data_IF_303951275865
#
_entry.id   IF_303951275865
#
_cell.length_a   1.000
_cell.length_b   1.000
_cell.length_c   1.000
_cell.angle_alpha   90.00
_cell.angle_beta   90.00
_cell.angle_gamma   90.00
#
_symmetry.space_group_name_H-M   'P 1'
#
loop_
_entity.id
_entity.type
_entity.pdbx_description
1 polymer ?
#
# COMPACT_ATOMS: atom_id res chain seq x y z
N UNK A 1 -35.86 17.87 -27.55
CA UNK A 1 -36.81 16.57 -27.33
C UNK A 1 -35.96 15.40 -27.02
N UNK A 2 -35.73 14.67 -26.10
CA UNK A 2 -35.24 13.16 -25.71
C UNK A 2 -33.95 13.08 -25.24
N UNK A 3 -34.35 13.98 -23.79
CA UNK A 3 -33.40 14.17 -22.87
C UNK A 3 -34.18 13.16 -21.87
N UNK A 4 -35.34 12.88 -21.52
CA UNK A 4 -35.61 12.64 -20.01
C UNK A 4 -36.47 11.14 -20.16
N UNK A 5 -36.32 10.47 -21.29
CA UNK A 5 -36.59 8.82 -21.24
C UNK A 5 -35.61 8.19 -21.11
N UNK A 6 -33.79 8.62 -21.54
CA UNK A 6 -33.04 7.69 -20.63
C UNK A 6 -32.55 7.85 -19.57
N UNK A 7 -32.61 9.00 -18.38
CA UNK A 7 -32.49 8.70 -16.92
C UNK A 7 -33.41 8.02 -16.40
N UNK A 8 -35.13 7.61 -16.89
CA UNK A 8 -36.11 6.99 -16.42
C UNK A 8 -35.70 5.60 -16.57
N UNK A 9 -35.32 5.24 -17.67
CA UNK A 9 -34.95 3.86 -18.02
C UNK A 9 -33.56 3.37 -17.56
N UNK A 10 -32.49 4.13 -17.02
CA UNK A 10 -31.21 3.68 -16.38
C UNK A 10 -32.09 3.93 -15.00
N UNK A 11 -33.06 4.61 -14.10
CA UNK A 11 -33.67 4.35 -13.19
C UNK A 11 -33.51 3.54 -12.90
N UNK A 12 -34.46 2.79 -13.44
CA UNK A 12 -35.79 1.41 -13.42
C UNK A 12 -34.97 0.13 -13.63
N UNK A 13 -33.76 0.23 -14.48
CA UNK A 13 -32.49 -0.72 -14.66
C UNK A 13 -31.83 -1.27 -13.56
N UNK A 14 -31.70 0.20 -12.80
CA UNK A 14 -30.99 0.59 -11.60
C UNK A 14 -31.81 -0.12 -10.26
N UNK A 15 -33.31 -0.04 -10.36
CA UNK A 15 -34.34 -0.14 -9.83
C UNK A 15 -33.98 -1.73 -9.95
N UNK A 16 -34.12 -2.33 -10.45
CA UNK A 16 -34.70 -3.70 -10.91
C UNK A 16 -33.25 -4.50 -10.59
N UNK A 17 -31.85 -3.86 -10.89
CA UNK A 17 -30.57 -4.41 -10.34
C UNK A 17 -30.69 -4.52 -9.09
N UNK A 18 -30.83 -3.66 -8.33
CA UNK A 18 -31.28 -3.72 -6.76
C UNK A 18 -32.04 -5.01 -6.46
N UNK A 19 -33.33 -4.96 -6.71
CA UNK A 19 -33.78 -6.26 -6.28
C UNK A 19 -33.26 -7.56 -6.55
N UNK A 20 -32.15 -7.88 -8.10
CA UNK A 20 -31.97 -9.13 -8.39
C UNK A 20 -31.22 -10.04 -7.38
N UNK A 21 -31.46 -11.40 -6.47
CA UNK A 21 -31.14 -12.14 -6.03
C UNK A 21 -29.62 -11.93 -5.77
N UNK A 22 -28.69 -11.83 -6.96
CA UNK A 22 -27.41 -11.58 -6.79
C UNK A 22 -26.41 -10.17 -6.64
N UNK A 23 -27.00 -9.70 -6.45
CA UNK A 23 -26.92 -8.38 -5.92
C UNK A 23 -25.90 -7.23 -6.82
N UNK A 24 -25.88 -6.33 -6.95
CA UNK A 24 -24.78 -5.24 -7.52
C UNK A 24 -23.24 -5.54 -8.26
N UNK A 25 -22.90 -5.54 -8.62
CA UNK A 25 -21.54 -5.97 -9.56
C UNK A 25 -20.74 -4.61 -9.01
N UNK A 26 -19.67 -4.65 -8.16
CA UNK A 26 -19.39 -3.25 -8.12
C UNK A 26 -17.44 -3.65 -7.57
N UNK A 27 -16.87 -2.91 -7.87
CA UNK A 27 -15.21 -2.84 -6.87
C UNK A 27 -15.50 -2.22 -5.78
N UNK A 28 -14.47 -2.69 -4.98
CA UNK A 28 -13.60 -2.67 -3.59
C UNK A 28 -12.56 -2.85 -3.58
N UNK A 29 -11.77 -2.14 -2.09
CA UNK A 29 -10.28 -2.15 -2.49
C UNK A 29 -10.18 -3.31 -1.97
N UNK A 30 -10.41 -4.41 -1.69
CA UNK A 30 -10.72 -5.98 -0.86
C UNK A 30 -11.17 -6.69 -2.11
N UNK A 31 -11.03 -6.00 -3.47
CA UNK A 31 -11.74 -6.81 -4.35
C UNK A 31 -12.68 -6.72 -5.25
N UNK A 32 -13.41 -7.25 -6.41
CA UNK A 32 -14.44 -6.86 -6.64
C UNK A 32 -15.84 -8.12 -5.59
N UNK A 33 -16.94 -6.88 -5.62
CA UNK A 33 -17.77 -7.38 -4.97
C UNK A 33 -19.47 -7.38 -5.32
N UNK A 34 -20.42 -7.83 -5.02
CA UNK A 34 -21.98 -8.35 -5.12
C UNK A 34 -22.61 -7.31 -4.08
N UNK A 35 -22.55 -6.14 -4.10
CA UNK A 35 -23.38 -5.43 -3.11
C UNK A 35 -25.01 -5.50 -2.91
N UNK A 36 -25.45 -6.05 -1.67
CA UNK A 36 -27.10 -5.98 -1.87
C UNK A 36 -27.45 -4.98 -0.73
N UNK A 37 -28.37 -3.88 -2.03
CA UNK A 37 -29.19 -2.92 -1.19
C UNK A 37 -30.62 -3.27 -1.08
N UNK A 38 -31.27 -2.92 0.13
CA UNK A 38 -32.77 -2.65 0.38
C UNK A 38 -33.10 -1.62 0.97
N UNK A 39 -34.16 -1.20 0.60
CA UNK A 39 -34.62 -0.28 1.19
C UNK A 39 -33.59 1.09 0.63
N UNK A 40 -32.61 1.31 -0.28
CA UNK A 40 -31.75 2.24 -0.66
C UNK A 40 -30.63 2.09 0.60
N UNK A 41 -30.52 1.09 1.46
CA UNK A 41 -29.98 0.78 2.23
C UNK A 41 -28.26 -0.39 2.06
N UNK A 42 -26.76 0.13 1.86
CA UNK A 42 -26.52 -1.50 2.03
C UNK A 42 -26.40 -2.26 2.64
N UNK A 43 -26.47 -3.27 2.56
CA UNK A 43 -27.11 -4.13 3.55
C UNK A 43 -25.87 -5.62 4.19
N UNK A 44 -25.22 -5.81 2.55
CA UNK A 44 -24.15 -6.88 2.84
C UNK A 44 -23.13 -6.95 1.54
N UNK A 45 -22.22 -7.14 1.53
CA UNK A 45 -21.14 -7.50 0.41
C UNK A 45 -21.03 -9.04 0.41
N UNK A 46 -21.02 -9.07 -0.96
CA UNK A 46 -20.41 -11.37 -0.76
C UNK A 46 -19.34 -10.74 -2.08
N UNK A 47 -18.31 -11.80 -1.70
CA UNK A 47 -17.28 -11.47 -2.79
C UNK A 47 -17.76 -12.04 -4.08
N UNK A 48 -17.10 -11.51 -5.39
CA UNK A 48 -17.44 -12.10 -6.47
C UNK A 48 -17.44 -13.52 -6.97
N UNK A 49 -17.82 -14.32 -7.22
CA UNK A 49 -17.98 -15.86 -7.39
C UNK A 49 -16.67 -16.11 -8.13
N UNK A 50 -16.06 -15.57 -8.99
CA UNK A 50 -14.59 -15.87 -9.62
C UNK A 50 -13.43 -15.64 -8.61
N UNK A 51 -13.85 -14.62 -7.83
CA UNK A 51 -12.38 -14.47 -6.96
C UNK A 51 -12.34 -15.89 -5.93
N UNK A 52 -11.59 -16.49 -5.91
CA UNK A 52 -10.77 -18.11 -5.17
C UNK A 52 -10.47 -17.62 -3.98
N UNK A 53 -9.86 -15.90 -3.56
CA UNK A 53 -9.60 -16.21 -2.24
C UNK A 53 -9.84 -14.96 -1.78
N UNK A 54 -11.37 -14.81 -1.46
CA UNK A 54 -11.91 -13.15 -1.10
C UNK A 54 -11.36 -12.46 0.06
N UNK A 55 -10.70 -11.44 -0.09
CA UNK A 55 -10.64 -11.03 1.25
C UNK A 55 -11.71 -10.86 2.39
N UNK A 56 -11.75 -11.26 3.73
CA UNK A 56 -12.42 -11.21 4.66
C UNK A 56 -13.06 -10.05 5.25
N UNK A 57 -12.56 -8.60 4.51
CA UNK A 57 -12.70 -7.87 4.84
C UNK A 57 -13.84 -7.03 4.05
N UNK A 58 -14.22 -7.91 3.31
CA UNK A 58 -15.29 -7.16 2.10
C UNK A 58 -16.74 -7.56 3.33
N UNK A 59 -16.70 -8.34 4.08
CA UNK A 59 -17.88 -8.52 5.34
C UNK A 59 -18.03 -7.53 6.06
N UNK A 60 -16.81 -6.47 6.14
CA UNK A 60 -17.39 -5.11 7.18
C UNK A 60 -17.78 -4.64 6.10
N UNK A 61 -17.64 -3.96 4.94
CA UNK A 61 -18.05 -3.23 3.89
C UNK A 61 -19.71 -2.71 4.39
N UNK A 62 -20.08 -3.27 4.83
CA UNK A 62 -21.63 -2.72 4.75
C UNK A 62 -21.51 -1.60 6.31
N UNK A 63 -20.82 -2.15 7.27
CA UNK A 63 -20.47 -1.33 8.64
C UNK A 63 -19.64 -0.44 8.52
N UNK A 64 -18.69 -0.03 7.43
CA UNK A 64 -17.73 1.28 7.23
C UNK A 64 -18.47 2.17 6.80
N UNK A 65 -19.91 2.30 5.43
CA UNK A 65 -20.58 2.92 5.10
C UNK A 65 -21.63 3.34 5.98
N UNK A 66 -22.47 2.28 7.23
CA UNK A 66 -23.29 3.01 8.27
C UNK A 66 -22.61 3.21 9.79
N UNK A 67 -21.49 3.42 9.45
CA UNK A 67 -20.90 3.48 10.93
C UNK A 67 -21.33 4.81 11.32
N UNK A 68 -21.43 4.89 13.12
CA UNK A 68 -21.61 6.33 13.42
C UNK A 68 -20.58 7.31 13.07
N UNK A 69 -19.53 7.18 13.16
CA UNK A 69 -18.13 8.39 12.80
C UNK A 69 -18.26 8.25 11.27
N UNK A 70 -18.80 7.82 10.47
CA UNK A 70 -19.04 8.14 9.45
C UNK A 70 -19.36 9.74 9.58
N UNK A 71 -18.75 11.03 8.52
CA UNK A 71 -19.13 12.21 7.91
C UNK A 71 -20.53 11.62 6.97
N UNK A 72 -21.69 12.23 7.38
CA UNK A 72 -22.79 11.83 5.53
C UNK A 72 -23.30 12.96 5.26
N UNK A 73 -22.74 14.14 6.06
CA UNK A 73 -23.36 15.28 5.24
C UNK A 73 -21.94 16.27 5.21
N UNK A 74 -22.43 16.75 4.54
CA UNK A 74 -20.95 18.54 3.90
C UNK A 74 -21.32 19.22 5.27
N UNK A 75 -20.31 19.09 5.74
CA UNK A 75 -20.30 20.30 7.27
C UNK A 75 -19.36 21.35 6.93
N UNK A 76 -19.75 22.30 7.66
CA UNK A 76 -18.51 23.73 7.39
C UNK A 76 -18.51 24.24 8.42
N UNK A 77 -17.00 24.61 8.79
CA UNK A 77 -17.39 25.40 10.57
C UNK A 77 -18.09 26.66 10.56
N UNK A 78 -18.41 27.00 11.79
CA UNK A 78 -18.73 28.21 12.49
C UNK A 78 -18.31 29.21 11.42
N UNK A 79 -17.18 29.23 12.41
CA UNK A 79 -16.09 30.91 12.04
C UNK A 79 -16.09 30.69 10.13
N UNK A 80 -15.39 29.34 10.00
CA UNK A 80 -15.47 29.77 7.91
C UNK A 80 -16.80 30.63 7.52
N UNK A 81 -17.58 30.23 7.94
CA UNK A 81 -18.86 30.55 7.67
C UNK A 81 -19.37 31.83 7.82
N UNK A 82 -18.59 32.42 8.95
CA UNK A 82 -19.13 33.69 9.48
C UNK A 82 -17.30 34.82 8.27
N UNK A 83 -16.49 34.27 8.66
CA UNK A 83 -15.22 35.02 8.41
C UNK A 83 -14.37 34.31 7.03
N UNK A 84 -14.73 33.69 6.19
CA UNK A 84 -14.41 32.80 4.87
C UNK A 84 -12.87 32.39 5.69
N UNK A 85 -12.36 32.87 4.08
CA UNK A 85 -10.26 32.93 4.70
C UNK A 85 -9.69 33.46 5.93
N UNK A 86 -10.26 34.41 6.29
CA UNK A 86 -10.16 35.12 7.89
C UNK A 86 -10.21 34.58 9.04
N UNK A 87 -10.90 32.74 8.87
CA UNK A 87 -11.40 32.43 10.11
C UNK A 87 -9.81 32.07 10.87
N UNK A 88 -10.03 31.69 12.34
CA UNK A 88 -9.40 31.30 13.06
C UNK A 88 -9.12 30.09 12.77
N UNK A 89 -7.76 29.96 12.79
CA UNK A 89 -7.20 28.27 12.25
C UNK A 89 -6.99 27.78 13.57
N UNK A 90 -7.05 28.58 14.77
CA UNK A 90 -6.11 28.08 15.99
C UNK A 90 -7.27 27.21 16.63
N UNK A 91 -8.80 27.18 16.09
CA UNK A 91 -9.84 26.41 16.41
C UNK A 91 -10.10 25.59 15.72
N UNK A 92 -9.30 24.70 14.77
CA UNK A 92 -9.21 23.71 14.11
C UNK A 92 -9.58 22.10 14.88
N UNK A 93 -9.18 22.15 15.82
CA UNK A 93 -9.82 20.58 16.72
C UNK A 93 -11.42 21.27 17.23
N UNK A 94 -11.84 22.07 17.30
CA UNK A 94 -13.05 22.72 17.51
C UNK A 94 -14.20 21.98 16.83
N UNK A 95 -14.65 21.04 17.52
CA UNK A 95 -16.13 20.67 16.57
C UNK A 95 -17.46 21.25 16.23
N UNK A 96 -17.48 22.14 15.87
CA UNK A 96 -18.35 23.54 15.87
C UNK A 96 -18.35 23.23 14.47
N UNK A 97 -19.28 22.35 13.72
CA UNK A 97 -19.57 22.33 11.91
C UNK A 97 -20.77 22.87 12.21
N UNK A 98 -21.35 23.12 11.10
CA UNK A 98 -22.78 23.40 10.83
C UNK A 98 -23.25 22.74 9.57
N UNK A 99 -24.17 21.63 9.40
CA UNK A 99 -25.11 21.16 8.02
C UNK A 99 -25.25 22.13 7.37
N UNK A 100 -24.56 21.83 5.90
CA UNK A 100 -24.76 22.68 4.80
C UNK A 100 -25.52 21.96 3.51
N UNK A 101 -26.13 22.35 2.48
CA UNK A 101 -26.69 21.57 1.29
C UNK A 101 -25.39 21.06 0.55
N UNK A 102 -24.95 20.14 -0.30
CA UNK A 102 -24.26 19.84 -1.38
C UNK A 102 -23.70 21.28 -1.99
N UNK A 103 -25.08 21.89 -2.76
CA UNK A 103 -24.81 23.37 -3.70
C UNK A 103 -24.15 24.10 -2.52
N UNK A 104 -24.59 24.35 -1.56
CA UNK A 104 -24.08 25.44 -1.24
C UNK A 104 -22.54 25.01 -0.19
N UNK A 105 -22.18 24.03 -0.52
CA UNK A 105 -21.05 23.07 0.04
C UNK A 105 -19.34 23.92 -1.42
N UNK A 106 -20.16 23.37 -2.38
CA UNK A 106 -19.61 23.28 -3.53
C UNK A 106 -19.69 24.90 -4.13
N UNK A 107 -20.77 25.90 -4.22
CA UNK A 107 -20.52 27.14 -3.94
C UNK A 107 -19.44 27.48 -2.97
N UNK A 108 -19.22 27.50 -1.71
CA UNK A 108 -18.09 27.62 -1.03
C UNK A 108 -17.26 27.16 -1.36
N UNK A 109 -16.81 26.36 -1.86
CA UNK A 109 -15.62 25.68 -2.18
C UNK A 109 -15.25 26.25 -3.60
N UNK A 110 -16.21 26.48 -4.65
CA UNK A 110 -15.55 27.30 -6.01
C UNK A 110 -15.29 28.88 -5.46
N UNK A 111 -15.80 29.35 -5.33
CA UNK A 111 -15.82 30.38 -4.54
C UNK A 111 -13.84 30.86 -3.85
N UNK A 112 -14.11 30.20 -2.89
CA UNK A 112 -12.47 29.84 -2.55
C UNK A 112 -11.78 29.71 -3.08
N UNK A 113 -11.59 28.51 -4.33
CA UNK A 113 -10.75 27.94 -5.15
C UNK A 113 -10.61 29.41 -6.24
N UNK A 114 -11.45 30.11 -7.13
CA UNK A 114 -11.62 30.95 -7.35
C UNK A 114 -10.76 32.49 -6.97
N UNK A 115 -10.82 32.68 -5.55
CA UNK A 115 -9.97 33.56 -4.85
C UNK A 115 -8.81 33.40 -4.81
N UNK A 116 -8.24 32.08 -4.22
CA UNK A 116 -7.23 31.12 -4.51
C UNK A 116 -6.12 31.29 -5.50
N UNK A 117 -6.87 31.42 -6.52
CA UNK A 117 -6.42 31.14 -7.77
C UNK A 117 -5.80 32.63 -8.36
N UNK A 118 -6.85 33.52 -8.61
CA UNK A 118 -6.95 34.87 -8.95
C UNK A 118 -5.99 35.95 -7.89
N UNK A 119 -5.78 35.56 -6.76
CA UNK A 119 -4.46 36.43 -5.91
C UNK A 119 -3.40 35.54 -6.34
N UNK A 120 -3.41 34.12 -5.64
CA UNK A 120 -1.87 33.76 -5.65
C UNK A 120 -1.23 32.84 -7.13
N UNK A 121 -2.07 32.53 -7.59
CA UNK A 121 -1.72 31.92 -8.77
C UNK A 121 -2.16 30.55 -8.57
N UNK A 122 -1.86 29.31 -9.52
CA UNK A 122 -2.38 28.25 -9.55
C UNK A 122 -1.44 27.24 -8.72
N UNK A 123 -0.20 27.78 -8.36
CA UNK A 123 0.87 27.27 -7.78
C UNK A 123 0.81 27.44 -5.97
N UNK A 124 -0.57 28.04 -5.53
CA UNK A 124 -1.34 28.14 -4.85
C UNK A 124 -1.86 27.17 -4.15
N UNK A 125 -2.30 26.33 -4.98
CA UNK A 125 -3.49 25.17 -4.95
C UNK A 125 -1.94 23.77 -4.56
N UNK A 126 -2.50 23.18 -3.28
CA UNK A 126 -1.64 21.77 -3.81
C UNK A 126 -3.17 20.87 -3.76
N UNK A 127 -2.76 19.77 -4.56
CA UNK A 127 -3.60 18.52 -4.94
C UNK A 127 -2.75 17.35 -4.22
N UNK A 128 -3.15 16.87 -3.23
CA UNK A 128 -2.70 15.78 -3.03
C UNK A 128 -3.60 14.02 -2.90
N UNK A 129 -3.39 13.59 -3.86
CA UNK A 129 -4.23 12.49 -3.92
C UNK A 129 -3.84 11.66 -2.57
N UNK A 130 -5.32 11.19 -2.28
CA UNK A 130 -5.56 10.19 -1.17
C UNK A 130 -5.67 8.39 -1.78
N UNK A 131 -5.11 8.23 -0.72
CA UNK A 131 -5.16 6.43 -0.67
C UNK A 131 -6.38 5.70 -1.87
N UNK A 132 -6.29 5.22 -2.86
CA UNK A 132 -7.03 4.68 -3.71
C UNK A 132 -8.19 3.81 -3.57
N UNK A 133 -9.10 4.12 -4.21
CA UNK A 133 -10.72 3.32 -4.83
C UNK A 133 -10.21 2.68 -6.14
N UNK A 134 -10.85 1.62 -6.73
CA UNK A 134 -10.99 1.04 -7.58
C UNK A 134 -11.84 1.64 -8.42
N UNK A 135 -10.77 1.93 -9.73
CA UNK A 135 -11.03 2.25 -11.20
C UNK A 135 -11.59 3.82 -11.05
N UNK A 136 -11.72 4.07 -12.28
CA UNK A 136 -11.87 5.99 -12.28
C UNK A 136 -13.27 6.46 -11.68
N UNK A 137 -14.59 6.30 -11.48
CA UNK A 137 -15.44 6.45 -10.83
C UNK A 137 -15.12 6.18 -9.32
N UNK A 138 -14.69 5.54 -8.77
CA UNK A 138 -14.32 5.04 -7.38
C UNK A 138 -13.10 5.77 -6.83
N UNK A 139 -12.54 6.64 -7.33
CA UNK A 139 -10.99 7.49 -7.59
C UNK A 139 -11.75 8.83 -6.64
N UNK A 140 -11.85 9.57 -5.60
CA UNK A 140 -12.42 11.08 -5.03
C UNK A 140 -11.23 11.77 -5.41
N UNK A 141 -10.13 10.95 -5.09
CA UNK A 141 -9.16 12.08 -5.35
C UNK A 141 -8.67 12.78 -6.70
N UNK A 142 -8.57 11.61 -7.58
CA UNK A 142 -8.62 11.68 -8.87
C UNK A 142 -9.26 12.56 -9.20
N UNK A 143 -10.78 12.03 -9.18
CA UNK A 143 -11.83 13.15 -9.54
C UNK A 143 -11.60 14.48 -9.70
N UNK A 144 -11.48 14.99 -8.11
CA UNK A 144 -11.11 15.90 -7.44
C UNK A 144 -10.22 16.82 -8.00
N UNK A 145 -8.87 16.11 -8.48
CA UNK A 145 -7.44 16.67 -8.77
C UNK A 145 -7.45 16.85 -10.13
N UNK A 146 -8.48 16.09 -11.47
CA UNK A 146 -9.14 16.39 -12.42
C UNK A 146 -10.28 17.65 -12.13
N UNK A 147 -10.86 17.86 -11.48
CA UNK A 147 -11.88 18.84 -11.22
C UNK A 147 -10.73 20.48 -11.39
N UNK A 148 -10.21 20.10 -10.15
CA UNK A 148 -9.20 21.36 -9.91
C UNK A 148 -8.02 21.40 -11.52
N UNK A 149 -7.81 20.63 -11.80
CA UNK A 149 -7.10 20.54 -13.44
C UNK A 149 -7.62 21.34 -14.46
N UNK A 150 -9.00 21.38 -14.29
CA UNK A 150 -10.48 22.02 -15.41
C UNK A 150 -10.33 23.56 -15.08
N UNK A 151 -10.70 23.75 -14.01
CA UNK A 151 -10.61 24.75 -12.90
C UNK A 151 -8.85 25.96 -13.28
N UNK A 152 -7.99 25.34 -13.18
CA UNK A 152 -6.69 26.18 -13.99
C UNK A 152 -5.45 25.45 -13.07
N UNK A 153 -5.28 24.16 -12.99
CA UNK A 153 -4.26 23.78 -12.48
C UNK A 153 -3.83 24.01 -10.49
N UNK A 154 -2.15 23.56 -10.17
CA UNK A 154 -2.01 22.82 -9.33
C UNK A 154 -0.72 22.46 -9.09
N UNK A 155 -0.15 22.37 -7.86
CA UNK A 155 0.76 21.70 -7.75
C UNK A 155 0.51 20.27 -7.03
N UNK A 156 1.12 19.53 -7.61
CA UNK A 156 0.99 17.77 -6.88
C UNK A 156 2.36 17.45 -5.81
N UNK A 157 2.26 16.72 -5.54
CA UNK A 157 3.25 15.77 -4.82
C UNK A 157 4.38 14.92 -5.27
N UNK A 158 5.52 15.48 -5.14
CA UNK A 158 6.45 14.50 -5.35
C UNK A 158 6.62 13.17 -4.92
N UNK A 159 6.77 12.15 -5.54
CA UNK A 159 7.66 10.62 -4.44
C UNK A 159 6.45 10.36 -3.48
N UNK A 160 6.67 9.66 -2.10
CA UNK A 160 5.89 9.36 -1.48
C UNK A 160 6.49 8.62 -0.03
N UNK A 161 5.42 8.66 1.16
CA UNK A 161 6.22 8.48 2.39
C UNK A 161 6.59 6.61 2.32
N UNK A 162 6.22 5.67 1.45
CA UNK A 162 6.49 3.85 1.77
C UNK A 162 7.03 3.95 0.73
N UNK A 163 7.92 4.75 -0.38
CA UNK A 163 8.92 4.33 -1.29
C UNK A 163 10.18 5.64 -1.58
N UNK A 164 9.44 6.57 -1.16
CA UNK A 164 10.07 7.64 -1.55
C UNK A 164 11.40 7.62 -1.39
N UNK A 165 12.26 7.19 -0.26
CA UNK A 165 13.74 7.40 -0.37
C UNK A 165 14.71 5.68 -0.70
N UNK A 166 13.41 4.80 -1.39
CA UNK A 166 14.40 4.15 -2.60
C UNK A 166 14.07 4.54 -3.80
N UNK A 167 13.23 5.19 -3.99
CA UNK A 167 12.79 5.93 -5.31
C UNK A 167 14.62 6.91 -5.50
N UNK A 168 14.58 7.52 -5.01
CA UNK A 168 15.77 8.61 -4.64
C UNK A 168 16.95 7.67 -4.58
N UNK A 169 17.02 6.78 -3.78
CA UNK A 169 18.59 5.86 -3.87
C UNK A 169 18.55 4.91 -4.78
N UNK A 170 17.36 3.86 -5.41
CA UNK A 170 17.89 2.59 -6.26
C UNK A 170 18.51 3.07 -7.50
N UNK A 171 18.18 4.21 -8.20
CA UNK A 171 18.58 4.38 -9.62
C UNK A 171 20.38 4.71 -9.16
N UNK A 172 20.99 5.15 -7.93
CA UNK A 172 22.46 5.18 -7.68
C UNK A 172 22.98 4.28 -7.44
N UNK A 173 22.38 3.09 -6.80
CA UNK A 173 22.99 2.00 -6.04
C UNK A 173 22.82 1.32 -7.36
N UNK A 174 21.95 0.99 -7.85
CA UNK A 174 21.63 -0.24 -8.64
C UNK A 174 21.40 0.28 -10.08
N UNK A 175 21.26 1.58 -10.36
CA UNK A 175 21.30 1.80 -12.12
C UNK A 175 19.77 2.15 -12.52
N UNK A 176 18.80 1.73 -11.57
CA UNK A 176 16.85 2.11 -12.54
C UNK A 176 16.32 1.29 -10.88
N UNK A 177 15.08 1.81 -11.06
CA UNK A 177 13.85 1.59 -10.51
C UNK A 177 13.35 0.26 -10.80
N UNK A 178 13.90 -0.86 -11.53
CA UNK A 178 13.22 -2.17 -11.99
C UNK A 178 13.28 -2.68 -10.90
N UNK A 179 13.93 -3.23 -9.94
CA UNK A 179 13.82 -3.61 -8.59
C UNK A 179 12.89 -3.43 -7.87
N UNK A 180 12.09 -2.74 -7.82
CA UNK A 180 11.04 -2.03 -7.23
C UNK A 180 9.56 -2.49 -8.13
N UNK A 181 10.08 -1.62 -9.42
CA UNK A 181 8.53 -1.52 -10.55
C UNK A 181 8.27 -2.76 -11.36
N UNK A 182 9.18 -3.53 -11.36
CA UNK A 182 9.17 -4.84 -12.45
C UNK A 182 9.99 -6.24 -11.36
N UNK A 183 9.14 -6.42 -10.57
CA UNK A 183 9.04 -7.25 -9.77
C UNK A 183 9.54 -8.98 -10.32
N UNK A 184 10.36 -10.21 -10.17
CA UNK A 184 10.47 -11.24 -10.79
C UNK A 184 8.90 -11.57 -10.22
N UNK A 185 8.20 -12.35 -11.63
CA UNK A 185 7.11 -13.25 -11.28
C UNK A 185 6.86 -14.02 -10.30
N UNK A 186 6.03 -15.09 -10.30
CA UNK A 186 6.13 -16.03 -9.51
C UNK A 186 6.04 -17.27 -10.02
N UNK A 187 6.14 -17.53 -11.05
CA UNK A 187 6.53 -18.54 -12.10
C UNK A 187 7.67 -18.89 -12.32
N UNK A 188 8.37 -17.73 -12.40
CA UNK A 188 9.83 -18.29 -12.40
C UNK A 188 10.66 -18.35 -11.11
N UNK A 189 10.13 -17.53 -9.79
CA UNK A 189 10.55 -18.14 -8.76
C UNK A 189 10.01 -19.17 -8.38
N UNK A 190 9.16 -19.68 -8.64
CA UNK A 190 8.71 -21.08 -8.23
C UNK A 190 9.46 -22.21 -9.16
N UNK A 191 10.09 -21.89 -10.19
CA UNK A 191 10.65 -22.78 -11.39
C UNK A 191 12.47 -23.16 -10.81
N UNK A 192 12.64 -21.55 -10.31
CA UNK A 192 14.41 -21.61 -10.16
C UNK A 192 14.84 -21.63 -9.27
N UNK A 193 13.82 -21.19 -7.91
CA UNK A 193 14.36 -21.24 -6.60
C UNK A 193 14.66 -22.09 -6.06
N UNK A 194 15.76 -22.05 -4.92
CA UNK A 194 15.74 -23.51 -3.84
C UNK A 194 15.24 -22.99 -2.65
N UNK A 195 15.95 -21.64 -1.90
CA UNK A 195 15.83 -21.01 -0.79
C UNK A 195 14.62 -19.53 -1.49
N UNK A 196 13.79 -19.45 -0.61
CA UNK A 196 13.40 -18.31 -0.58
C UNK A 196 13.69 -17.61 0.77
N UNK A 197 13.61 -15.94 1.37
CA UNK A 197 13.85 -15.25 1.92
C UNK A 197 12.64 -14.01 2.17
N UNK A 198 11.59 -14.46 3.17
CA UNK A 198 11.04 -13.67 3.34
C UNK A 198 11.45 -12.76 4.56
N UNK A 199 11.50 -10.90 4.45
CA UNK A 199 12.25 -10.62 5.49
C UNK A 199 11.41 -9.31 5.36
N UNK A 200 10.73 -9.23 6.20
CA UNK A 200 9.52 -8.70 7.01
C UNK A 200 8.33 -8.49 6.19
N UNK A 201 8.01 -9.90 5.25
CA UNK A 201 6.98 -10.02 4.55
C UNK A 201 6.07 -11.07 4.50
N UNK A 202 4.76 -10.63 4.83
CA UNK A 202 3.70 -11.74 5.21
C UNK A 202 2.49 -11.76 3.63
N UNK A 203 2.93 -12.58 3.11
CA UNK A 203 2.85 -12.91 1.50
C UNK A 203 0.91 -12.58 1.57
N UNK A 204 0.26 -13.52 2.82
CA UNK A 204 -0.94 -13.47 2.27
C UNK A 204 -2.04 -12.06 3.15
N UNK A 205 -1.51 -11.69 3.77
CA UNK A 205 -2.25 -10.10 4.64
C UNK A 205 -1.99 -8.89 3.31
N UNK A 206 -0.44 -8.64 2.89
CA UNK A 206 0.02 -8.20 1.76
C UNK A 206 -0.40 -8.20 0.45
N UNK A 207 -1.35 -9.30 0.08
CA UNK A 207 -1.90 -8.90 -1.22
C UNK A 207 -3.68 -9.36 -0.78
N UNK A 208 -3.91 -9.10 0.46
CA UNK A 208 -5.50 -8.70 0.64
C UNK A 208 -5.78 -7.57 0.14
N UNK A 209 -5.11 -6.20 -0.04
CA UNK A 209 -5.38 -4.89 -1.37
C UNK A 209 -4.37 -4.50 -2.28
N UNK A 210 -4.86 -4.20 -3.11
CA UNK A 210 -4.48 -3.59 -4.02
C UNK A 210 -4.01 -2.46 -4.42
N UNK A 211 -3.04 -1.79 -5.20
CA UNK A 211 -3.30 -0.43 -5.30
C UNK A 211 -4.79 0.23 -6.22
N UNK A 212 -4.81 -0.01 -7.06
CA UNK A 212 -5.95 -0.09 -8.28
C UNK A 212 -7.39 -1.38 -7.98
N UNK A 213 -7.11 -2.39 -8.23
CA UNK A 213 -8.25 -3.30 -8.16
C UNK A 213 -7.14 -4.39 -7.89
N UNK A 214 -7.78 -4.99 -6.62
CA UNK A 214 -7.17 -6.55 -6.39
C UNK A 214 -8.21 -7.25 -6.97
N UNK A 215 -7.27 -8.25 -7.70
CA UNK A 215 -7.23 -9.62 -8.12
C UNK A 215 -6.39 -10.55 -6.65
N UNK A 216 -6.99 -11.69 -6.86
CA UNK A 216 -6.39 -12.73 -5.67
C UNK A 216 -5.88 -13.71 -6.55
N UNK A 217 -5.11 -13.61 -7.83
CA UNK A 217 -4.77 -15.18 -8.42
C UNK A 217 -3.66 -15.26 -8.28
N UNK A 218 -2.96 -14.22 -7.66
CA UNK A 218 -1.59 -14.75 -6.86
C UNK A 218 -1.61 -15.53 -5.94
N UNK A 219 -2.58 -16.10 -5.45
CA UNK A 219 -2.92 -16.92 -4.64
C UNK A 219 -2.63 -18.07 -4.97
N UNK A 220 -3.10 -18.54 -5.75
CA UNK A 220 -3.09 -19.56 -6.53
C UNK A 220 -1.21 -20.48 -6.80
N UNK A 221 -0.40 -19.22 -6.81
CA UNK A 221 1.13 -19.85 -6.80
C UNK A 221 1.58 -19.72 -5.55
N UNK A 222 0.82 -19.41 -4.40
CA UNK A 222 1.05 -19.81 -3.13
C UNK A 222 0.66 -21.22 -2.61
N UNK A 223 -0.29 -21.30 -3.20
CA UNK A 223 -0.59 -22.54 -3.02
C UNK A 223 0.36 -24.02 -4.07
N UNK A 224 0.97 -23.61 -4.94
CA UNK A 224 2.21 -24.51 -5.76
C UNK A 224 3.43 -24.16 -4.33
N UNK A 225 3.90 -22.98 -3.85
CA UNK A 225 4.92 -22.72 -3.20
C UNK A 225 4.60 -23.51 -2.21
N UNK A 226 3.33 -23.46 -1.30
CA UNK A 226 3.01 -24.37 -0.01
C UNK A 226 2.93 -26.15 -0.51
N UNK A 227 3.39 -26.16 -1.96
CA UNK A 227 3.31 -28.00 -1.78
C UNK A 227 5.19 -27.57 -2.36
N UNK A 228 5.58 -27.44 -3.35
CA UNK A 228 6.89 -27.33 -2.98
C UNK A 228 7.56 -27.23 -1.59
N UNK A 229 6.96 -26.37 -0.85
CA UNK A 229 7.94 -26.39 0.60
C UNK A 229 7.72 -27.81 1.16
N UNK A 230 6.31 -28.15 1.06
CA UNK A 230 6.17 -29.48 1.83
C UNK A 230 6.86 -30.36 1.20
N UNK A 231 6.80 -30.51 0.00
CA UNK A 231 8.30 -31.32 -0.41
C UNK A 231 8.96 -31.50 -0.46
N UNK A 232 9.79 -30.14 0.16
CA UNK A 232 11.33 -30.18 0.37
C UNK A 232 11.80 -30.07 -0.39
N UNK A 233 11.29 -29.68 -1.67
CA UNK A 233 11.37 -28.87 -2.77
C UNK A 233 12.53 -27.35 -2.97
N UNK A 234 12.09 -26.53 -2.19
CA UNK A 234 11.69 -24.82 -1.63
C UNK A 234 12.22 -24.85 -0.15
N UNK A 235 13.27 -24.41 -0.10
CA UNK A 235 13.48 -23.89 1.44
C UNK A 235 12.57 -22.26 2.25
N UNK A 236 11.90 -22.18 2.89
CA UNK A 236 11.96 -20.91 3.30
C UNK A 236 12.01 -20.25 4.51
N UNK A 237 13.02 -19.22 4.53
CA UNK A 237 13.50 -18.63 5.78
C UNK A 237 12.68 -17.57 5.69
N UNK A 238 12.08 -16.98 7.03
CA UNK A 238 11.37 -15.87 7.19
C UNK A 238 12.12 -14.98 8.56
N UNK A 239 13.07 -13.77 7.97
CA UNK A 239 13.04 -13.07 8.98
C UNK A 239 12.16 -11.87 9.30
N UNK A 240 11.27 -11.82 10.59
CA UNK A 240 10.34 -11.18 10.87
C UNK A 240 10.64 -11.36 12.32
N UNK A 241 9.84 -9.93 12.96
CA UNK A 241 9.84 -9.79 14.38
C UNK A 241 8.77 -10.60 15.40
N UNK A 242 7.83 -11.34 14.26
CA UNK A 242 6.58 -11.94 14.44
C UNK A 242 6.33 -13.33 13.49
N UNK A 243 5.55 -14.36 14.09
CA UNK A 243 4.63 -15.45 13.59
C UNK A 243 3.76 -14.40 12.82
N UNK A 244 4.00 -14.66 10.93
CA UNK A 244 2.76 -14.39 10.27
C UNK A 244 1.96 -14.98 9.85
N UNK A 245 0.86 -14.52 8.87
CA UNK A 245 -0.01 -15.66 8.73
C UNK A 245 0.47 -16.39 7.52
N UNK A 246 1.84 -16.24 7.29
CA UNK A 246 2.24 -16.76 5.75
C UNK A 246 3.31 -18.11 6.86
N UNK A 247 3.15 -17.76 7.93
CA UNK A 247 4.05 -19.27 8.53
C UNK A 247 2.91 -20.54 8.78
N UNK A 248 1.72 -19.91 8.80
CA UNK A 248 0.40 -21.01 9.14
C UNK A 248 0.33 -21.20 7.81
N UNK A 249 0.46 -20.76 6.96
CA UNK A 249 -0.29 -20.80 5.91
C UNK A 249 0.57 -22.30 4.98
N UNK A 250 2.38 -21.77 5.51
CA UNK A 250 2.92 -22.56 4.56
C UNK A 250 3.11 -24.18 5.26
N UNK A 251 2.51 -23.84 6.86
CA UNK A 251 3.12 -25.02 7.95
C UNK A 251 4.02 -24.23 8.72
N UNK A 252 4.33 -23.77 9.74
CA UNK A 252 5.14 -23.29 10.69
C UNK A 252 6.26 -24.54 10.37
N UNK A 253 6.45 -26.04 10.32
CA UNK A 253 7.50 -26.74 10.78
C UNK A 253 8.19 -26.77 9.61
N UNK A 254 7.70 -26.20 8.46
CA UNK A 254 8.05 -26.04 7.04
C UNK A 254 8.96 -24.77 7.09
N UNK A 255 8.93 -23.69 7.97
CA UNK A 255 9.38 -22.60 7.35
C UNK A 255 10.06 -22.32 8.72
N UNK A 256 11.99 -21.61 8.21
CA UNK A 256 13.10 -21.22 9.69
C UNK A 256 12.40 -19.99 9.59
N UNK A 257 11.72 -19.69 10.82
CA UNK A 257 11.52 -18.59 11.69
C UNK A 257 12.76 -17.94 12.19
N UNK A 258 13.50 -16.51 11.98
CA UNK A 258 14.39 -15.77 12.82
C UNK A 258 13.36 -14.80 13.53
N UNK A 259 13.26 -14.55 14.41
CA UNK A 259 13.01 -13.47 15.09
C UNK A 259 13.69 -12.35 14.67
N UNK A 260 14.19 -11.37 14.26
CA UNK A 260 14.61 -10.24 14.46
C UNK A 260 14.10 -8.83 15.10
N UNK A 261 14.73 -8.36 15.65
CA UNK A 261 14.33 -7.06 16.65
C UNK A 261 14.16 -5.75 15.75
N UNK A 262 12.81 -5.13 16.04
CA UNK A 262 12.43 -4.17 14.85
C UNK A 262 13.43 -3.52 14.26
N UNK A 263 13.76 -2.74 13.59
CA UNK A 263 14.26 -1.63 13.21
C UNK A 263 16.07 -2.00 13.23
N UNK A 264 16.08 -3.48 12.94
CA UNK A 264 17.55 -3.65 13.17
C UNK A 264 18.18 -4.56 11.78
N UNK A 265 17.44 -4.20 10.69
CA UNK A 265 17.52 -4.89 9.45
C UNK A 265 19.04 -4.53 9.09
N UNK A 266 19.45 -3.08 8.88
CA UNK A 266 20.47 -2.81 8.64
C UNK A 266 22.06 -3.33 9.21
N UNK A 267 21.97 -3.58 10.48
CA UNK A 267 22.94 -4.29 11.42
C UNK A 267 23.13 -5.78 10.77
N UNK A 268 21.82 -6.69 11.14
CA UNK A 268 21.66 -8.30 10.43
C UNK A 268 22.20 -8.00 9.10
N UNK A 269 21.90 -7.27 7.95
CA UNK A 269 22.58 -7.05 6.81
C UNK A 269 24.42 -7.06 6.33
N UNK A 270 24.87 -6.00 7.38
CA UNK A 270 25.94 -5.75 7.58
C UNK A 270 26.69 -7.08 7.82
N UNK A 271 26.24 -7.97 8.90
CA UNK A 271 26.73 -8.53 9.37
C UNK A 271 26.76 -10.33 8.77
N UNK A 272 26.13 -10.37 7.54
CA UNK A 272 25.84 -11.13 6.67
C UNK A 272 26.56 -10.85 5.44
N UNK A 273 27.35 -9.45 5.29
CA UNK A 273 28.09 -9.16 4.44
C UNK A 273 29.76 -9.54 5.02
N UNK A 274 29.29 -8.74 6.01
CA UNK A 274 31.34 -9.43 6.85
C UNK A 274 31.51 -11.16 7.22
N UNK A 275 30.21 -11.53 7.34
CA UNK A 275 30.36 -13.03 7.22
C UNK A 275 30.84 -13.44 6.24
N UNK A 276 30.14 -13.28 4.78
CA UNK A 276 30.42 -13.34 3.34
C UNK A 276 32.09 -13.03 2.89
N UNK A 277 32.21 -11.74 3.19
CA UNK A 277 33.66 -11.60 3.21
C UNK A 277 34.73 -12.14 3.98
N UNK A 278 34.54 -12.77 5.24
CA UNK A 278 35.53 -13.06 6.06
C UNK A 278 35.34 -14.56 5.56
N UNK A 279 34.40 -15.07 5.34
CA UNK A 279 34.92 -16.44 4.99
C UNK A 279 35.14 -16.76 3.71
N UNK A 280 34.96 -15.99 3.05
CA UNK A 280 35.82 -15.81 1.28
C UNK A 280 34.34 -16.39 0.64
N UNK A 281 33.26 -16.67 0.85
CA UNK A 281 31.86 -16.82 0.20
C UNK A 281 31.19 -15.82 -1.24
N UNK A 282 32.27 -14.70 -0.84
CA UNK A 282 31.34 -13.70 -1.87
C UNK A 282 31.92 -13.70 -2.96
N UNK A 283 31.16 -12.98 -4.59
CA UNK A 283 31.69 -13.06 -5.70
C UNK A 283 32.74 -12.18 -6.05
N UNK A 284 33.99 -12.44 -5.94
CA UNK A 284 34.98 -11.56 -6.63
C UNK A 284 34.85 -10.56 -7.80
N UNK A 285 34.30 -11.55 -8.59
CA UNK A 285 34.58 -11.45 -10.41
C UNK A 285 33.37 -10.55 -10.55
N UNK A 286 32.00 -10.59 -9.74
CA UNK A 286 31.13 -9.33 -9.87
C UNK A 286 31.61 -8.84 -8.70
N UNK A 287 31.66 -8.70 -8.19
CA UNK A 287 32.45 -7.17 -7.47
C UNK A 287 33.45 -6.26 -8.03
N UNK A 288 34.36 -7.10 -8.75
CA UNK A 288 35.63 -6.40 -9.94
C UNK A 288 34.87 -6.05 -10.96
N UNK A 289 33.85 -6.32 -11.07
CA UNK A 289 33.35 -6.36 -12.94
C UNK A 289 32.30 -5.12 -12.30
N UNK A 290 31.21 -5.34 -11.49
CA UNK A 290 29.92 -4.53 -11.34
C UNK A 290 30.02 -3.57 -10.42
N UNK A 291 30.81 -3.03 -9.74
CA UNK A 291 30.11 -3.30 -8.25
C UNK A 291 31.86 -1.55 -8.14
N UNK A 292 31.24 -0.28 -7.87
CA UNK A 292 32.46 0.59 -7.15
C UNK A 292 32.37 0.95 -5.88
N UNK A 293 33.31 0.84 -5.35
CA UNK A 293 33.16 1.41 -3.85
C UNK A 293 33.17 0.44 -2.88
N UNK A 294 33.75 -0.75 -3.58
CA UNK A 294 33.52 -1.83 -2.53
C UNK A 294 34.88 -2.11 -1.52
N UNK A 295 35.86 -1.28 -1.46
CA UNK A 295 37.08 -1.07 -1.25
C UNK A 295 36.77 0.03 0.38
N UNK A 296 36.32 0.76 0.01
CA UNK A 296 35.53 1.88 0.94
C UNK A 296 34.57 1.51 2.06
N UNK A 297 33.54 0.59 1.93
CA UNK A 297 32.66 -0.38 2.31
C UNK A 297 33.19 -1.07 3.06
N UNK A 298 34.47 -2.14 2.52
CA UNK A 298 34.88 -3.11 3.30
C UNK A 298 35.81 -2.30 4.57
N UNK A 299 36.38 -1.10 4.61
CA UNK A 299 37.02 -0.51 5.43
C UNK A 299 36.03 -0.36 6.79
N UNK A 300 34.59 0.15 6.44
CA UNK A 300 33.48 0.46 7.27
C UNK A 300 33.27 -1.03 7.76
N UNK A 301 32.66 -2.08 6.84
CA UNK A 301 32.82 -3.50 7.31
C UNK A 301 33.53 -3.92 8.35
N UNK A 302 34.88 -3.69 8.38
CA UNK A 302 35.88 -4.33 8.77
C UNK A 302 35.75 -3.51 10.40
N UNK A 303 35.78 -2.85 10.19
CA UNK A 303 35.69 -1.31 11.32
C UNK A 303 36.84 -0.48 11.16
N UNK A 304 37.75 -0.37 10.33
CA UNK A 304 38.54 0.64 10.35
C UNK A 304 38.59 2.31 10.82
N UNK A 305 37.24 2.34 9.92
CA UNK A 305 36.94 3.50 9.89
C UNK A 305 35.95 4.34 11.30
N UNK A 306 35.49 2.99 12.22
CA UNK A 306 35.28 3.18 13.83
C UNK A 306 35.39 2.75 14.30
N UNK A 307 36.04 1.76 14.35
CA UNK A 307 37.36 0.89 15.80
C UNK A 307 35.94 0.06 15.91
N UNK A 308 34.81 -0.50 15.44
CA UNK A 308 33.97 -1.70 15.12
C UNK A 308 33.75 -2.40 14.25
N UNK A 309 34.30 -3.86 13.85
CA UNK A 309 34.02 -4.82 13.15
C UNK A 309 32.45 -4.86 13.47
N UNK A 310 31.69 -5.09 11.76
CA UNK A 310 30.25 -5.59 11.44
C UNK A 310 30.03 -7.13 12.14
N UNK A 311 30.59 -7.87 12.50
CA UNK A 311 30.58 -9.34 12.56
C UNK A 311 29.15 -9.62 13.41
N UNK A 312 29.13 -11.31 13.29
CA UNK A 312 27.69 -11.69 13.84
C UNK A 312 28.06 -11.19 15.47
N UNK A 313 28.53 -11.59 16.26
CA UNK A 313 28.94 -10.99 17.50
C UNK A 313 28.26 -9.61 17.62
N UNK A 314 28.77 -8.82 17.19
CA UNK A 314 28.21 -7.22 17.03
C UNK A 314 26.86 -7.95 16.82
N UNK A 315 26.22 -7.72 16.10
CA UNK A 315 24.79 -8.00 15.13
C UNK A 315 23.96 -8.86 16.58
N UNK A 316 24.60 -9.29 16.74
CA UNK A 316 23.80 -10.17 18.18
C UNK A 316 23.10 -9.28 19.11
N UNK A 317 23.78 -8.37 19.80
CA UNK A 317 23.76 -7.24 20.36
C UNK A 317 22.64 -6.56 19.97
N UNK A 318 22.57 -6.43 18.92
CA UNK A 318 21.58 -5.43 17.95
C UNK A 318 20.49 -5.95 18.05
N UNK A 319 20.18 -7.27 16.93
CA UNK A 319 19.33 -8.27 16.58
C UNK A 319 18.86 -9.08 17.43
N UNK A 320 19.53 -9.22 18.41
CA UNK A 320 19.07 -10.23 19.13
C UNK A 320 18.64 -11.96 18.59
N UNK A 321 19.37 -12.16 17.22
CA UNK A 321 19.75 -12.96 16.49
C UNK A 321 21.22 -13.78 17.25
N UNK A 322 21.43 -14.93 17.91
CA UNK A 322 22.64 -15.01 17.96
C UNK A 322 23.44 -15.38 16.63
N UNK A 323 24.54 -15.19 17.01
CA UNK A 323 25.69 -15.09 15.96
C UNK A 323 25.79 -16.50 15.09
N UNK A 324 25.65 -17.06 15.56
CA UNK A 324 26.02 -19.08 15.03
C UNK A 324 24.86 -19.17 13.73
N UNK A 325 23.73 -18.80 14.51
CA UNK A 325 22.59 -18.50 13.07
C UNK A 325 22.84 -17.20 12.22
N UNK A 326 23.86 -16.25 12.61
CA UNK A 326 23.84 -14.94 11.58
C UNK A 326 24.91 -15.60 10.50
N UNK A 327 26.04 -16.40 10.88
CA UNK A 327 26.92 -16.63 10.22
C UNK A 327 26.31 -18.04 9.03
#
# INVERSE_FOLDING_TARGET
>A
MCIRDSSATAAQAATEAVTSKEGILTGSHWGAIRATVKEGRFVAAKPFELDKYPSKMIAGLPDHVHNAARIRYPMVRVDWLRKRHLSDTSQRGDNRFVRVSWDEALDMFYEELERVQKTHGPSALLTASGWQSTGMFHNASGMLAKAIALHGNSVGTGGDYSTGAAQVILPRVVGSMEVYEQQTSWPLVLQNSKTIVLWGSDLLKNQQANWWCPDHDVYEYYEQLKAKVAAGEIEVISIDPVVTSTHEYLGREHVKHIAVNPQTDVPLQLALAYTLYSENLYDKNFLANYCVGFEQFLQYLLGEKDGQPKDAAWAEKLTGIDAETIR
#
